data_IF_754339218323
#
_entry.id   IF_754339218323
#
_cell.length_a   1.000
_cell.length_b   1.000
_cell.length_c   1.000
_cell.angle_alpha   90.00
_cell.angle_beta   90.00
_cell.angle_gamma   90.00
#
_symmetry.space_group_name_H-M   'P 1'
#
loop_
_entity.id
_entity.type
_entity.pdbx_description
1 polymer ?
#
# COMPACT_ATOMS: atom_id res chain seq x y z
N UNK A 1 -5.65 -39.60 -18.66
CA UNK A 1 -6.21 -38.69 -19.23
C UNK A 1 -5.89 -37.59 -17.83
N UNK A 2 -5.42 -36.28 -18.31
CA UNK A 2 -5.29 -35.49 -17.54
C UNK A 2 -5.64 -34.26 -17.48
N UNK A 3 -6.49 -33.84 -16.61
CA UNK A 3 -7.38 -32.86 -16.36
C UNK A 3 -6.79 -31.18 -16.66
N UNK A 4 -7.45 -30.85 -18.12
CA UNK A 4 -6.73 -29.15 -18.45
C UNK A 4 -7.31 -28.34 -17.09
N UNK A 5 -7.71 -28.76 -16.70
CA UNK A 5 -8.70 -27.62 -15.23
C UNK A 5 -7.56 -27.34 -14.06
N UNK A 6 -6.43 -28.22 -13.85
CA UNK A 6 -5.86 -27.76 -12.19
C UNK A 6 -4.70 -26.57 -12.56
N UNK A 7 -4.71 -26.39 -14.11
CA UNK A 7 -3.60 -25.03 -14.71
C UNK A 7 -3.79 -24.06 -14.74
N UNK A 8 -5.10 -23.77 -14.14
CA UNK A 8 -5.89 -22.14 -14.64
C UNK A 8 -5.70 -21.41 -12.77
N UNK A 9 -4.92 -22.11 -11.81
CA UNK A 9 -5.30 -22.05 -10.82
C UNK A 9 -3.80 -20.74 -10.34
N UNK A 10 -2.84 -20.97 -10.80
CA UNK A 10 -1.73 -20.93 -10.08
C UNK A 10 -0.99 -19.46 -11.13
N UNK A 11 -1.74 -19.15 -11.97
CA UNK A 11 -1.07 -17.67 -12.41
C UNK A 11 -1.21 -16.02 -12.20
N UNK A 12 -1.51 -15.65 -10.98
CA UNK A 12 -1.70 -14.41 -10.37
C UNK A 12 -0.05 -14.19 -11.04
N UNK A 13 0.07 -13.74 -12.06
CA UNK A 13 1.36 -13.60 -12.73
C UNK A 13 2.38 -12.50 -11.89
N UNK A 14 3.48 -12.62 -11.52
CA UNK A 14 4.17 -12.30 -10.40
C UNK A 14 4.62 -11.10 -10.89
N UNK A 15 4.31 -10.56 -11.96
CA UNK A 15 4.59 -9.25 -12.77
C UNK A 15 3.28 -8.40 -12.33
N UNK A 16 2.49 -8.91 -12.16
CA UNK A 16 0.98 -8.40 -11.57
C UNK A 16 0.63 -7.78 -10.31
N UNK A 17 1.58 -8.42 -9.64
CA UNK A 17 1.70 -8.01 -8.17
C UNK A 17 3.03 -7.00 -8.27
N UNK A 18 3.80 -6.98 -8.84
CA UNK A 18 4.78 -6.47 -8.66
C UNK A 18 4.24 -4.67 -9.23
N UNK A 19 4.03 -4.79 -10.59
CA UNK A 19 3.30 -3.54 -10.86
C UNK A 19 2.64 -2.75 -10.18
N UNK A 20 1.24 -3.80 -9.36
CA UNK A 20 0.42 -3.31 -8.92
C UNK A 20 1.14 -2.27 -7.27
N UNK A 21 1.86 -2.88 -6.83
CA UNK A 21 2.73 -2.55 -5.83
C UNK A 21 3.76 -1.07 -5.87
N UNK A 22 4.32 -1.38 -7.37
CA UNK A 22 4.85 0.17 -7.67
C UNK A 22 3.91 1.25 -8.19
N UNK A 23 2.74 0.71 -8.66
CA UNK A 23 1.56 2.26 -9.00
C UNK A 23 1.28 2.40 -7.81
N UNK A 24 0.82 1.53 -6.79
CA UNK A 24 0.52 2.26 -5.19
C UNK A 24 1.40 2.90 -4.43
N UNK A 25 3.05 2.34 -4.62
CA UNK A 25 3.97 3.14 -4.03
C UNK A 25 3.81 4.43 -4.37
N UNK A 26 4.40 4.52 -5.89
CA UNK A 26 4.68 6.25 -6.56
C UNK A 26 3.25 6.60 -6.33
N UNK A 27 2.10 6.48 -6.40
CA UNK A 27 0.75 7.13 -6.09
C UNK A 27 0.92 7.99 -4.50
N UNK A 28 0.76 6.60 -4.24
CA UNK A 28 1.28 7.13 -2.23
C UNK A 28 1.90 7.98 -2.31
N UNK A 29 3.63 8.30 -3.00
CA UNK A 29 4.57 9.06 -2.10
C UNK A 29 4.23 10.31 -2.85
N UNK A 30 3.27 10.17 -3.83
CA UNK A 30 2.89 11.93 -4.14
C UNK A 30 1.65 11.97 -3.27
N UNK A 31 0.95 11.66 -2.95
CA UNK A 31 -0.16 11.61 -2.01
C UNK A 31 0.13 12.32 -0.83
N UNK A 32 1.38 12.10 -0.25
CA UNK A 32 2.00 12.39 1.15
C UNK A 32 2.91 13.83 0.75
N UNK A 33 3.20 14.23 -0.53
CA UNK A 33 3.90 15.11 -1.06
C UNK A 33 5.40 14.79 -0.15
N UNK A 34 5.72 13.38 -0.42
CA UNK A 34 7.31 12.85 -0.13
C UNK A 34 7.77 13.45 1.16
N UNK A 35 6.86 13.38 1.93
CA UNK A 35 6.82 14.04 3.63
C UNK A 35 7.54 12.66 4.09
N UNK A 36 8.50 13.62 5.12
CA UNK A 36 9.14 12.29 6.17
C UNK A 36 8.08 12.85 7.77
N UNK A 37 8.02 11.79 8.29
CA UNK A 37 8.47 10.56 8.03
C UNK A 37 7.37 9.71 7.42
N UNK A 38 6.30 9.96 6.97
CA UNK A 38 5.16 9.15 5.85
C UNK A 38 5.55 8.67 4.78
N UNK A 39 6.68 8.68 4.66
CA UNK A 39 7.22 8.04 3.53
C UNK A 39 7.48 7.05 3.31
N UNK A 40 8.37 6.70 4.77
CA UNK A 40 9.07 5.49 5.08
C UNK A 40 8.03 4.63 5.85
N UNK A 41 7.03 5.07 6.53
CA UNK A 41 5.77 4.56 6.96
C UNK A 41 4.82 4.00 6.19
N UNK A 42 4.84 4.84 4.66
CA UNK A 42 3.77 4.17 3.37
C UNK A 42 4.65 3.16 3.01
N UNK A 43 6.51 3.09 2.91
CA UNK A 43 7.24 1.97 2.14
C UNK A 43 6.83 0.72 2.87
N UNK A 44 7.03 1.06 4.54
CA UNK A 44 7.25 -0.29 5.24
C UNK A 44 5.65 -0.84 5.38
N UNK A 45 4.44 -0.32 4.98
CA UNK A 45 3.05 -0.47 5.19
C UNK A 45 2.92 -1.61 4.17
N UNK A 46 3.25 -0.63 2.81
CA UNK A 46 3.27 -1.59 1.63
C UNK A 46 4.01 -2.73 1.47
N UNK A 47 5.02 -2.74 1.67
CA UNK A 47 6.22 -3.72 1.74
C UNK A 47 5.45 -4.84 3.03
N UNK A 48 5.09 -4.56 4.02
CA UNK A 48 4.34 -5.49 4.89
C UNK A 48 3.47 -6.28 4.44
N UNK A 49 2.43 -5.34 4.02
CA UNK A 49 1.25 -5.83 3.32
C UNK A 49 1.00 -6.97 2.21
N UNK A 50 1.88 -6.74 1.06
CA UNK A 50 2.70 -7.29 -0.32
C UNK A 50 3.52 -8.52 0.29
N UNK A 51 3.92 -8.76 1.16
CA UNK A 51 4.73 -9.85 1.62
C UNK A 51 4.05 -11.01 2.50
N UNK A 52 3.30 -10.33 3.30
CA UNK A 52 2.38 -11.28 4.17
C UNK A 52 1.10 -11.75 3.39
N UNK A 53 0.42 -11.29 2.37
CA UNK A 53 -0.66 -11.71 1.99
C UNK A 53 -0.31 -12.87 0.61
N UNK A 54 -1.07 -13.40 0.91
CA UNK A 54 -0.81 -14.49 -0.52
C UNK A 54 -1.60 -13.95 -1.79
N UNK A 55 -0.31 -14.02 -3.07
CA UNK A 55 -0.92 -13.26 -4.48
C UNK A 55 -2.54 -13.59 -4.92
N UNK A 56 -2.80 -14.65 -4.57
CA UNK A 56 -4.51 -14.99 -4.85
C UNK A 56 -5.29 -13.95 -4.12
N UNK A 57 -4.83 -13.64 -2.97
CA UNK A 57 -5.59 -12.17 -2.13
C UNK A 57 -5.68 -11.12 -3.41
N UNK A 58 -4.97 -11.22 -4.10
CA UNK A 58 -4.91 -9.65 -4.81
C UNK A 58 -6.03 -9.39 -5.93
N UNK A 59 -7.09 -8.70 -4.99
CA UNK A 59 -8.18 -7.83 -6.04
C UNK A 59 -8.12 -6.66 -6.80
N UNK A 60 -7.66 -7.10 -8.30
CA UNK A 60 -7.60 -6.04 -8.68
C UNK A 60 -8.35 -4.51 -8.82
N UNK A 61 -9.95 -4.91 -8.50
CA UNK A 61 -10.84 -3.94 -8.45
C UNK A 61 -10.60 -3.02 -7.11
N UNK A 62 -10.27 -3.72 -5.81
CA UNK A 62 -9.87 -3.15 -5.20
C UNK A 62 -8.40 -2.08 -5.15
N UNK A 63 -7.41 -2.69 -5.89
CA UNK A 63 -6.33 -1.98 -6.22
C UNK A 63 -6.48 -0.70 -6.97
N UNK A 64 -7.51 -1.04 -8.02
CA UNK A 64 -7.90 0.03 -8.70
C UNK A 64 -8.47 1.52 -7.62
N UNK A 65 -9.18 1.15 -7.30
CA UNK A 65 -10.46 1.94 -5.92
C UNK A 65 -9.21 2.63 -5.18
N UNK A 66 -8.09 2.07 -4.70
CA UNK A 66 -7.23 2.38 -4.01
C UNK A 66 -6.29 3.41 -4.61
N UNK A 67 -6.02 2.92 -5.76
CA UNK A 67 -5.50 4.14 -6.64
C UNK A 67 -5.41 5.47 -6.91
N UNK A 68 -7.33 5.17 -7.38
CA UNK A 68 -8.42 6.30 -7.33
C UNK A 68 -8.23 7.26 -6.57
N UNK A 69 -7.90 6.54 -4.97
CA UNK A 69 -8.48 7.21 -3.67
C UNK A 69 -6.70 7.55 -3.58
N UNK A 70 -5.79 7.35 -3.95
CA UNK A 70 -4.22 8.02 -4.06
C UNK A 70 -4.52 9.33 -4.55
N UNK A 71 -4.64 9.21 -6.23
CA UNK A 71 -4.42 10.03 -7.25
C UNK A 71 -5.21 11.17 -6.44
N UNK A 72 -6.69 10.99 -6.03
CA UNK A 72 -7.22 12.37 -5.31
C UNK A 72 -6.72 13.05 -4.42
N UNK A 73 -6.36 12.48 -3.49
CA UNK A 73 -4.99 12.80 -2.44
C UNK A 73 -4.00 13.55 -2.31
N UNK A 74 -3.49 12.83 -4.07
CA UNK A 74 -2.27 14.15 -4.70
C UNK A 74 -2.88 14.94 -4.95
N UNK A 75 -3.95 14.89 -5.99
CA UNK A 75 -4.82 15.98 -6.69
C UNK A 75 -4.85 17.44 -5.82
N UNK A 76 -5.21 16.94 -4.74
CA UNK A 76 -6.25 18.34 -4.08
C UNK A 76 -5.77 17.97 -2.34
N UNK A 77 -5.18 19.07 -1.78
CA UNK A 77 -5.55 19.24 -0.21
C UNK A 77 -6.23 19.00 0.25
N UNK A 78 -7.52 17.85 -0.19
CA UNK A 78 -8.75 17.64 0.39
C UNK A 78 -8.84 16.59 1.64
N UNK A 79 -9.89 16.31 1.86
CA UNK A 79 -9.93 14.84 2.67
C UNK A 79 -9.35 13.61 2.47
N UNK A 80 -9.09 13.53 1.39
CA UNK A 80 -8.86 11.92 0.93
C UNK A 80 -7.04 12.83 1.34
N UNK A 81 -6.68 13.76 0.92
CA UNK A 81 -5.04 13.93 1.41
C UNK A 81 -4.48 13.60 3.22
N UNK A 82 -5.73 14.42 3.80
CA UNK A 82 -5.95 14.43 5.47
C UNK A 82 -6.11 13.23 5.65
N UNK A 83 -6.88 12.23 5.06
CA UNK A 83 -7.25 11.09 5.69
C UNK A 83 -5.39 9.93 5.41
N UNK A 84 -4.92 10.35 3.93
CA UNK A 84 -3.81 9.56 4.42
C UNK A 84 -2.56 10.10 5.39
N UNK A 85 -2.53 11.42 5.11
CA UNK A 85 -1.32 12.05 6.26
C UNK A 85 -1.95 11.59 7.61
N UNK A 86 -2.93 11.47 8.04
CA UNK A 86 -3.09 11.38 9.38
C UNK A 86 -3.18 9.62 9.88
N UNK A 87 -3.50 8.97 8.76
CA UNK A 87 -2.98 7.17 8.63
C UNK A 87 -1.60 6.97 8.72
N UNK A 88 -0.51 8.25 8.26
CA UNK A 88 0.42 8.01 8.19
C UNK A 88 1.31 8.30 9.42
N UNK A 89 0.89 9.60 10.11
CA UNK A 89 1.39 9.97 11.39
C UNK A 89 0.50 8.91 12.62
N UNK A 90 -0.40 8.35 12.33
CA UNK A 90 -1.03 7.67 13.53
C UNK A 90 0.43 6.46 13.17
N UNK A 91 0.43 5.84 12.40
CA UNK A 91 1.35 4.70 12.20
C UNK A 91 2.33 4.62 12.95
N UNK A 92 3.16 6.15 12.30
CA UNK A 92 4.63 6.16 13.07
C UNK A 92 4.32 6.30 14.16
N UNK A 93 3.39 6.88 14.81
CA UNK A 93 3.42 6.77 16.50
C UNK A 93 2.83 5.19 17.41
N UNK A 94 2.52 4.62 16.01
CA UNK A 94 2.28 3.16 16.95
C UNK A 94 3.46 2.54 17.05
N UNK A 95 4.59 2.64 16.57
CA UNK A 95 5.98 2.32 15.84
C UNK A 95 6.71 2.05 17.86
N UNK A 96 6.59 0.76 17.50
CA UNK A 96 7.28 0.44 19.38
C UNK A 96 8.77 1.03 19.94
N UNK A 97 9.49 1.58 19.09
CA UNK A 97 10.45 2.09 18.74
C UNK A 97 10.54 3.91 19.06
N UNK A 98 9.83 4.61 18.18
CA UNK A 98 8.75 6.12 19.22
C UNK A 98 8.09 5.91 19.88
N UNK A 99 7.56 5.14 20.10
CA UNK A 99 6.80 5.09 21.56
C UNK A 99 7.64 4.71 23.13
N UNK A 100 8.81 4.43 22.85
CA UNK A 100 9.96 3.90 23.93
C UNK A 100 10.12 5.40 24.14
N UNK A 101 10.84 6.02 22.95
CA UNK A 101 11.35 7.59 23.11
C UNK A 101 10.74 8.48 23.82
N UNK A 102 9.55 8.10 23.89
CA UNK A 102 8.18 9.17 24.21
C UNK A 102 8.00 8.81 25.83
N UNK A 103 8.50 7.87 26.23
CA UNK A 103 8.35 7.53 27.83
C UNK A 103 9.22 8.13 28.41
N UNK A 104 10.55 8.10 28.21
CA UNK A 104 12.11 7.98 28.82
C UNK A 104 11.70 9.85 29.10
#
# INVERSE_FOLDING_TARGET
MITPTQTLKSVVDQKTVVHAYRHLYRQGLKAINYSTPARHVLRHSLRSAFRSSSPEELNPRRIANTLQFLQRAADVAGLEHKIVKNLMMMKYWEQPQVRKDHRT
#
